data_IF_037794891863
#
_entry.id   IF_037794891863
#
_cell.length_a   1.000
_cell.length_b   1.000
_cell.length_c   1.000
_cell.angle_alpha   90.00
_cell.angle_beta   90.00
_cell.angle_gamma   90.00
#
_symmetry.space_group_name_H-M   'P 1'
#
loop_
_entity.id
_entity.type
_entity.pdbx_description
1 polymer ?
#
# COMPACT_ATOMS: atom_id res chain seq x y z
N UNK A 1 -1.10 43.02 1.65
CA UNK A 1 0.00 42.05 3.14
C UNK A 1 -1.02 41.18 3.80
N UNK A 2 -2.51 41.65 4.49
CA UNK A 2 -2.73 40.99 5.28
C UNK A 2 -3.66 39.80 4.81
N UNK A 3 -4.21 39.82 3.44
CA UNK A 3 -4.71 38.81 2.83
C UNK A 3 -3.84 37.30 2.28
N UNK A 4 -2.79 38.05 2.08
CA UNK A 4 -1.71 36.83 1.51
C UNK A 4 -1.28 35.97 2.73
N UNK A 5 -1.36 36.98 4.04
CA UNK A 5 -0.62 36.09 5.17
C UNK A 5 -2.35 35.05 5.84
N UNK A 6 -3.10 35.45 5.60
CA UNK A 6 -4.28 34.82 5.96
C UNK A 6 -4.40 33.49 4.92
N UNK A 7 -3.77 33.97 3.51
CA UNK A 7 -4.12 32.76 2.43
C UNK A 7 -3.14 31.50 3.05
N UNK A 8 -1.65 32.23 3.32
CA UNK A 8 -0.71 31.37 3.48
C UNK A 8 -0.85 30.31 4.73
N UNK A 9 -1.54 30.82 6.21
CA UNK A 9 -1.90 29.79 7.00
C UNK A 9 -3.07 29.06 6.28
N UNK A 10 -3.97 29.72 6.17
CA UNK A 10 -4.98 28.91 5.23
C UNK A 10 -4.48 28.02 4.32
N UNK A 11 -3.67 27.57 3.69
CA UNK A 11 -2.82 26.46 2.77
C UNK A 11 -1.99 25.69 3.55
N UNK A 12 -1.37 26.41 4.98
CA UNK A 12 -0.90 25.51 5.84
C UNK A 12 -1.71 24.45 6.83
N UNK A 13 -2.68 25.54 7.12
CA UNK A 13 -3.87 24.45 8.06
C UNK A 13 -4.60 23.31 7.27
N UNK A 14 -5.02 23.63 5.60
CA UNK A 14 -5.33 22.80 4.91
C UNK A 14 -4.61 21.70 4.35
N UNK A 15 -3.04 21.66 4.48
CA UNK A 15 -2.23 20.90 4.03
C UNK A 15 -1.44 20.16 5.50
N UNK A 16 -1.78 20.46 6.55
CA UNK A 16 -1.84 19.80 7.77
C UNK A 16 -2.88 18.71 8.27
N UNK A 17 -3.87 19.39 7.92
CA UNK A 17 -5.34 17.87 7.66
C UNK A 17 -5.18 17.30 6.60
N UNK A 18 -4.57 17.34 5.71
CA UNK A 18 -4.51 16.24 4.31
C UNK A 18 -2.88 15.72 4.83
N UNK A 19 -2.11 16.02 5.52
CA UNK A 19 -1.25 15.18 5.85
C UNK A 19 -1.45 13.85 7.47
N UNK A 20 -2.22 15.30 8.12
CA UNK A 20 -2.30 14.21 9.27
C UNK A 20 -3.50 12.82 9.11
N UNK A 21 -4.49 13.17 8.03
CA UNK A 21 -5.16 12.26 8.19
C UNK A 21 -4.84 10.46 8.08
N UNK A 22 -3.35 10.29 8.07
CA UNK A 22 -2.80 8.84 8.05
C UNK A 22 -2.13 8.77 9.08
N UNK A 23 -2.30 9.60 10.19
CA UNK A 23 -1.32 9.48 11.22
C UNK A 23 -2.19 8.27 12.68
N UNK A 24 -3.58 8.23 12.33
CA UNK A 24 -4.48 7.99 13.81
C UNK A 24 -4.44 6.76 13.85
N UNK A 25 -4.24 6.22 12.39
CA UNK A 25 -4.42 4.56 12.24
C UNK A 25 -3.33 3.68 13.43
N UNK A 26 -3.98 2.96 14.10
CA UNK A 26 -3.31 2.15 15.08
C UNK A 26 -2.85 1.07 14.02
N UNK A 27 -1.26 0.68 14.48
CA UNK A 27 0.11 -0.14 13.66
C UNK A 27 -0.95 -1.40 13.68
N UNK A 28 -1.21 -1.48 12.81
CA UNK A 28 -1.83 -2.12 11.55
C UNK A 28 -0.87 -4.05 11.02
N UNK A 29 -1.09 -5.05 10.56
CA UNK A 29 -0.71 -5.44 9.84
C UNK A 29 0.03 -5.48 8.19
N UNK A 30 -0.59 -4.53 7.83
CA UNK A 30 -0.37 -3.68 6.44
C UNK A 30 1.31 -2.98 6.66
N UNK A 31 1.01 -2.10 7.85
CA UNK A 31 2.36 -1.24 8.50
C UNK A 31 3.07 -1.91 8.75
N UNK A 32 3.26 -3.35 8.95
CA UNK A 32 4.29 -4.28 9.42
C UNK A 32 4.93 -4.63 8.14
N UNK A 33 3.82 -5.05 6.77
CA UNK A 33 4.31 -5.38 5.67
C UNK A 33 5.07 -4.06 4.96
N UNK A 34 4.70 -2.77 5.48
CA UNK A 34 5.37 -1.78 5.10
C UNK A 34 6.73 -1.32 5.90
N UNK A 35 6.97 -1.71 6.79
CA UNK A 35 7.98 -1.51 7.36
C UNK A 35 8.84 -2.19 7.28
N UNK A 36 8.76 -3.50 6.40
CA UNK A 36 9.57 -4.63 6.25
C UNK A 36 10.06 -4.26 4.54
N UNK A 37 9.26 -3.57 3.89
CA UNK A 37 9.49 -3.18 1.98
C UNK A 37 10.32 -2.14 2.59
N UNK A 38 10.44 -0.88 3.34
CA UNK A 38 10.75 0.39 3.19
C UNK A 38 12.14 -0.26 4.23
N UNK A 39 12.29 -0.81 5.08
CA UNK A 39 13.93 -1.31 5.84
C UNK A 39 14.94 -1.57 4.62
N UNK A 40 14.80 -2.43 3.36
CA UNK A 40 15.51 -2.58 2.80
C UNK A 40 15.83 -1.29 1.28
N UNK A 41 16.86 -0.77 1.39
CA UNK A 41 17.26 0.04 0.50
C UNK A 41 18.77 0.23 -0.40
N UNK A 42 18.89 0.56 -1.22
CA UNK A 42 19.93 0.10 -2.01
C UNK A 42 21.48 0.50 -1.79
N UNK A 43 21.54 0.94 -0.34
CA UNK A 43 22.67 1.05 0.13
C UNK A 43 22.70 -0.22 1.15
N UNK A 44 21.53 -0.97 1.38
CA UNK A 44 21.74 -2.16 2.71
C UNK A 44 21.76 -3.10 1.99
N UNK A 45 20.88 -3.24 0.99
CA UNK A 45 20.81 -4.63 0.14
C UNK A 45 21.58 -5.42 0.19
N UNK A 46 22.60 -5.21 0.25
CA UNK A 46 24.09 -6.32 0.34
C UNK A 46 24.35 -6.79 1.46
N UNK A 47 23.85 -6.11 2.72
CA UNK A 47 24.11 -6.85 4.24
C UNK A 47 22.70 -7.72 4.73
N UNK A 48 21.35 -7.27 4.17
CA UNK A 48 20.37 -7.85 4.35
C UNK A 48 20.07 -9.65 3.70
N UNK A 49 19.56 -9.51 4.74
CA UNK A 49 19.34 -11.80 4.39
C UNK A 49 18.40 -11.99 3.39
N UNK A 50 19.00 -12.37 2.57
CA UNK A 50 17.61 -12.93 1.50
C UNK A 50 16.39 -13.47 1.65
N UNK A 51 15.80 -14.35 3.32
CA UNK A 51 14.95 -14.66 3.97
C UNK A 51 14.02 -13.86 4.44
N UNK A 52 14.84 -12.38 4.35
CA UNK A 52 14.14 -11.28 5.01
C UNK A 52 13.22 -10.46 3.66
N UNK A 53 13.82 -10.95 2.45
CA UNK A 53 12.91 -10.20 1.43
C UNK A 53 11.40 -10.60 0.77
N UNK A 54 11.43 -11.92 1.33
CA UNK A 54 9.79 -12.53 1.00
C UNK A 54 8.91 -12.38 2.15
N UNK A 55 8.03 -12.41 1.99
CA UNK A 55 6.87 -12.50 2.72
C UNK A 55 6.80 -14.43 3.33
N UNK A 56 6.23 -14.48 4.76
CA UNK A 56 6.19 -16.28 4.60
C UNK A 56 5.04 -16.69 3.61
N UNK A 57 5.17 -17.91 3.58
CA UNK A 57 4.79 -18.44 2.59
C UNK A 57 2.82 -18.46 2.67
N UNK A 58 2.72 -18.82 4.15
CA UNK A 58 1.60 -18.42 4.91
C UNK A 58 0.57 -17.40 4.57
N UNK A 59 1.61 -16.17 4.25
CA UNK A 59 0.82 -14.68 4.09
C UNK A 59 -0.64 -14.36 3.51
N UNK A 60 -0.27 -15.60 2.16
CA UNK A 60 -1.02 -15.31 1.10
C UNK A 60 -1.86 -16.72 0.83
N UNK A 61 -2.73 -17.00 1.16
CA UNK A 61 -3.78 -18.04 1.54
C UNK A 61 -3.92 -18.83 0.26
N UNK A 62 -3.71 -18.13 -1.25
CA UNK A 62 -3.77 -18.99 -2.33
C UNK A 62 -2.59 -18.27 -3.09
N UNK A 63 -1.85 -18.45 -3.92
CA UNK A 63 -1.37 -17.80 -5.44
C UNK A 63 -2.23 -17.70 -6.14
N UNK A 64 -2.32 -16.74 -7.05
CA UNK A 64 -3.33 -16.44 -7.86
C UNK A 64 -2.86 -17.17 -8.83
N UNK A 65 -2.78 -18.12 -9.52
CA UNK A 65 -2.42 -18.08 -10.81
C UNK A 65 -3.08 -17.52 -12.52
N UNK A 66 -2.31 -17.05 -12.98
CA UNK A 66 -3.08 -16.29 -13.81
C UNK A 66 -3.78 -17.06 -15.08
N UNK A 67 -3.70 -18.59 -15.22
CA UNK A 67 -4.29 -19.51 -15.73
C UNK A 67 -4.77 -20.09 -15.33
N UNK A 68 -5.87 -19.71 -13.83
CA UNK A 68 -6.91 -20.32 -13.43
C UNK A 68 -7.65 -19.16 -12.68
N UNK A 69 -7.42 -18.05 -13.45
CA UNK A 69 -8.18 -16.99 -12.71
C UNK A 69 -9.28 -16.77 -12.94
N UNK A 70 -10.04 -17.60 -13.99
CA UNK A 70 -11.78 -17.56 -14.52
C UNK A 70 -12.10 -18.93 -14.50
N UNK A 71 -11.18 -20.09 -13.82
CA UNK A 71 -11.93 -21.29 -13.39
C UNK A 71 -11.85 -21.65 -11.89
N UNK A 72 -11.06 -21.08 -11.57
CA UNK A 72 -11.14 -21.05 -9.69
C UNK A 72 -12.51 -20.51 -9.17
N UNK A 73 -13.76 -20.37 -8.29
CA UNK A 73 -14.47 -20.01 -7.73
C UNK A 73 -13.94 -19.25 -7.29
N UNK A 74 -14.87 -17.71 -7.04
CA UNK A 74 -14.51 -16.84 -6.54
C UNK A 74 -15.23 -17.07 -5.24
N UNK A 75 -14.10 -17.03 -4.08
CA UNK A 75 -14.73 -17.62 -2.63
C UNK A 75 -15.56 -16.23 -1.67
N UNK A 76 -16.45 -16.49 -1.57
CA UNK A 76 -17.30 -15.35 -0.92
C UNK A 76 -16.68 -14.60 0.05
N UNK A 77 -15.87 -14.99 0.81
CA UNK A 77 -15.19 -14.39 1.67
C UNK A 77 -13.47 -13.30 0.90
N UNK A 78 -13.25 -13.43 -0.24
CA UNK A 78 -11.89 -13.03 -0.50
C UNK A 78 -12.43 -12.22 -1.92
N UNK A 79 -13.67 -10.95 -1.51
CA UNK A 79 -13.97 -9.97 -2.48
C UNK A 79 -13.00 -9.26 -2.61
N UNK A 80 -12.47 -9.14 -1.43
CA UNK A 80 -11.64 -7.68 -1.59
C UNK A 80 -10.55 -7.57 -2.08
N UNK A 81 -9.61 -9.22 -2.00
CA UNK A 81 -8.37 -8.70 -2.81
C UNK A 81 -8.40 -9.30 -4.08
N UNK A 82 -9.71 -9.85 -4.72
CA UNK A 82 -10.15 -9.51 -6.13
C UNK A 82 -10.83 -8.21 -6.75
N UNK A 83 -11.08 -7.33 -5.74
CA UNK A 83 -12.10 -6.22 -6.15
C UNK A 83 -10.37 -5.35 -5.70
N UNK A 84 -9.45 -5.20 -5.13
CA UNK A 84 -8.03 -4.62 -5.43
C UNK A 84 -7.17 -4.80 -6.59
N UNK A 85 -7.37 -6.80 -6.61
CA UNK A 85 -6.62 -6.96 -8.19
C UNK A 85 -7.32 -6.28 -9.48
N UNK A 86 -8.87 -6.14 -9.37
CA UNK A 86 -9.37 -5.43 -10.84
C UNK A 86 -9.00 -3.98 -10.25
N UNK A 87 -8.94 -3.51 -9.43
CA UNK A 87 -8.92 -1.81 -9.05
C UNK A 87 -7.47 -1.77 -9.94
N UNK A 88 -6.40 -2.37 -9.45
CA UNK A 88 -5.08 -2.40 -10.23
C UNK A 88 -4.82 -2.38 -11.64
N UNK A 89 -5.79 -3.48 -12.29
CA UNK A 89 -5.33 -3.54 -13.41
C UNK A 89 -6.00 -2.96 -14.04
N UNK A 90 -7.50 -2.02 -13.39
CA UNK A 90 -8.07 -0.87 -14.58
C UNK A 90 -7.26 -0.22 -14.13
N UNK A 91 -6.54 0.54 -12.94
CA UNK A 91 -6.50 1.56 -12.63
C UNK A 91 -4.28 2.12 -13.14
N UNK A 92 -3.92 0.10 -13.47
CA UNK A 92 -2.38 0.82 -14.57
C UNK A 92 -2.17 1.28 -15.23
N UNK A 93 -3.04 1.70 -15.93
CA UNK A 93 -3.00 1.91 -17.30
C UNK A 93 -2.90 3.80 -17.44
N UNK A 94 -3.21 4.36 -15.82
CA UNK A 94 -3.34 5.98 -15.68
C UNK A 94 -2.01 6.01 -15.36
N UNK A 95 -1.65 5.12 -14.55
CA UNK A 95 -0.19 5.79 -13.57
C UNK A 95 1.66 5.25 -14.43
N UNK A 96 1.10 5.07 -15.58
CA UNK A 96 2.41 4.53 -16.50
C UNK A 96 2.66 6.62 -17.04
#
# INVERSE_FOLDING_TARGET
MALVRAAIVHCGVLAACVLAQFNWHVRDNFDDIRTRIDKVRGDNCRVVDVNELFLPNETVTHVPNIQRLNIDPVFPNRTNLLHIHNMAISRAFFFR
#
